data_IF_890334613764
#
_entry.id   IF_890334613764
#
_cell.length_a   1.000
_cell.length_b   1.000
_cell.length_c   1.000
_cell.angle_alpha   90.00
_cell.angle_beta   90.00
_cell.angle_gamma   90.00
#
_symmetry.space_group_name_H-M   'P 1'
#
loop_
_entity.id
_entity.type
_entity.pdbx_description
1 polymer ?
#
# COMPACT_ATOMS: atom_id res chain seq x y z
N UNK A 1 -13.12 24.20 7.86
CA UNK A 1 -13.36 23.71 6.30
C UNK A 1 -12.56 22.83 5.93
N UNK A 2 -12.62 21.73 5.80
CA UNK A 2 -11.64 20.75 5.32
C UNK A 2 -12.36 20.31 3.91
N UNK A 3 -11.01 20.70 2.88
CA UNK A 3 -11.38 20.66 1.06
C UNK A 3 -11.25 19.36 1.12
N UNK A 4 -12.25 18.26 1.31
CA UNK A 4 -12.15 16.96 0.55
C UNK A 4 -12.70 17.35 -0.85
N UNK A 5 -11.81 17.23 -1.56
CA UNK A 5 -11.84 16.58 -3.06
C UNK A 5 -12.77 15.75 -2.91
N UNK A 6 -14.22 14.92 -3.93
CA UNK A 6 -14.62 13.94 -3.41
C UNK A 6 -14.11 12.01 -3.15
N UNK A 7 -13.04 12.83 -3.62
CA UNK A 7 -11.68 11.20 -3.16
C UNK A 7 -10.20 11.48 -2.58
N UNK A 8 -10.42 12.47 -2.32
CA UNK A 8 -8.88 13.06 -1.93
C UNK A 8 -9.03 14.03 -0.84
N UNK A 9 -7.61 13.78 -0.38
CA UNK A 9 -7.14 14.63 1.02
C UNK A 9 -5.45 15.08 0.54
N UNK A 10 -5.53 16.76 1.10
CA UNK A 10 -4.43 17.77 0.58
C UNK A 10 -2.92 17.05 1.88
N UNK A 11 -3.45 17.14 3.16
CA UNK A 11 -2.79 16.97 4.27
C UNK A 11 -1.36 16.19 4.17
N UNK A 12 -1.85 14.83 3.82
CA UNK A 12 -0.65 13.91 3.34
C UNK A 12 0.72 14.18 2.56
N UNK A 13 -0.07 14.12 1.77
CA UNK A 13 0.95 15.02 0.53
C UNK A 13 -0.39 15.64 -0.48
N UNK A 14 0.84 16.92 -1.33
CA UNK A 14 0.43 17.84 -2.26
C UNK A 14 0.51 19.12 -1.91
N UNK A 15 -0.59 19.80 -2.50
CA UNK A 15 -0.71 21.07 -2.15
C UNK A 15 -2.34 21.70 -3.11
N UNK A 16 -2.87 22.94 -1.95
CA UNK A 16 -4.23 23.32 -2.75
C UNK A 16 -3.76 24.80 -2.78
N UNK A 17 -4.93 25.23 -3.84
CA UNK A 17 -4.72 26.58 -4.38
C UNK A 17 -4.87 27.52 -3.94
N UNK A 18 -5.26 28.14 -2.53
CA UNK A 18 -5.68 28.57 -1.58
C UNK A 18 -3.92 28.09 -0.60
N UNK A 19 -2.96 27.46 -0.51
CA UNK A 19 -1.96 26.83 0.54
C UNK A 19 -2.40 27.19 1.64
N UNK A 20 -3.55 26.87 2.41
CA UNK A 20 -4.06 26.40 3.73
C UNK A 20 -3.60 24.79 4.27
N UNK A 21 -2.97 24.08 3.11
CA UNK A 21 -2.38 23.05 3.51
C UNK A 21 -0.74 22.50 2.99
N UNK A 22 -0.29 23.47 2.83
CA UNK A 22 0.94 23.60 2.17
C UNK A 22 1.93 23.27 3.40
N UNK A 23 1.31 23.23 4.66
CA UNK A 23 2.57 22.24 5.99
C UNK A 23 1.24 21.80 6.69
N UNK A 24 1.87 20.56 6.90
CA UNK A 24 1.58 19.81 7.62
C UNK A 24 1.58 18.11 8.14
N UNK A 25 1.72 17.79 8.98
CA UNK A 25 2.02 16.49 9.75
C UNK A 25 0.54 15.46 10.27
N UNK A 26 0.79 14.06 9.41
CA UNK A 26 -0.26 13.06 9.13
C UNK A 26 0.71 11.72 10.00
N UNK A 27 0.17 11.36 10.10
CA UNK A 27 -0.21 9.98 10.79
C UNK A 27 -1.46 8.80 10.26
N UNK A 28 -0.78 7.58 9.75
CA UNK A 28 -1.51 6.27 9.52
C UNK A 28 -0.87 5.33 9.92
N UNK A 29 -1.98 4.53 10.86
CA UNK A 29 -1.61 2.76 11.30
C UNK A 29 -2.21 2.26 10.19
N UNK A 30 -1.59 1.54 9.64
CA UNK A 30 -1.33 -0.11 9.04
C UNK A 30 -1.95 -1.04 9.63
N UNK A 31 -2.88 -1.61 9.65
CA UNK A 31 -2.73 -3.24 10.71
C UNK A 31 -1.66 -4.05 10.14
N UNK A 32 -1.35 -5.27 11.11
CA UNK A 32 -0.13 -5.89 10.51
C UNK A 32 -1.15 -7.29 9.27
N UNK A 33 -2.04 -7.58 9.41
CA UNK A 33 -2.88 -7.96 8.61
C UNK A 33 -3.50 -7.27 6.71
N UNK A 34 -2.48 -6.03 6.85
CA UNK A 34 -2.16 -5.60 5.65
C UNK A 34 -1.10 -5.55 4.94
N UNK A 35 -0.43 -6.15 5.82
CA UNK A 35 1.62 -5.97 5.68
C UNK A 35 1.73 -7.47 5.34
N UNK A 36 3.37 -7.46 4.71
CA UNK A 36 3.56 -8.66 4.68
C UNK A 36 3.57 -9.69 6.14
N UNK A 37 3.38 -11.05 5.77
CA UNK A 37 3.15 -12.23 7.63
C UNK A 37 4.81 -12.28 7.55
N UNK A 38 6.30 -11.63 6.79
CA UNK A 38 7.34 -12.14 7.27
C UNK A 38 7.51 -11.32 6.96
N UNK A 39 9.60 -11.18 7.70
CA UNK A 39 10.38 -9.83 7.78
C UNK A 39 11.04 -9.53 6.13
N UNK A 40 10.72 -8.34 5.92
CA UNK A 40 10.91 -7.94 4.78
C UNK A 40 11.64 -6.80 4.39
N UNK A 41 12.10 -5.77 3.75
CA UNK A 41 12.50 -4.36 3.56
C UNK A 41 11.90 -4.13 2.25
N UNK A 42 10.95 -3.07 2.81
CA UNK A 42 10.47 -1.75 2.16
C UNK A 42 11.16 -0.81 1.48
N UNK A 43 11.76 -0.48 0.50
CA UNK A 43 12.37 0.38 -0.66
C UNK A 43 11.64 1.77 -0.98
N UNK A 44 10.32 1.52 -1.21
CA UNK A 44 9.80 2.47 -1.86
C UNK A 44 8.33 2.73 -0.68
N UNK A 45 7.47 3.54 -1.28
CA UNK A 45 5.88 4.37 -0.87
C UNK A 45 5.63 4.80 -2.45
N UNK A 46 3.97 4.01 -3.09
CA UNK A 46 3.46 4.58 -3.87
C UNK A 46 2.07 5.26 -3.45
N UNK A 47 1.53 6.32 -3.59
CA UNK A 47 0.55 7.16 -3.69
C UNK A 47 -0.21 6.88 -4.75
N UNK A 48 -1.77 7.59 -4.94
CA UNK A 48 -2.10 7.78 -6.48
C UNK A 48 -2.59 8.81 -5.87
N UNK A 49 -2.44 9.93 -6.96
CA UNK A 49 -3.44 11.09 -7.07
C UNK A 49 -4.73 11.08 -7.55
N UNK A 50 -5.61 11.70 -6.50
CA UNK A 50 -7.20 11.67 -6.71
C UNK A 50 -7.52 13.34 -7.52
N UNK A 51 -6.82 13.92 -8.21
CA UNK A 51 -7.58 15.35 -8.10
C UNK A 51 -6.87 15.90 -9.98
N UNK A 52 -5.62 15.67 -9.79
CA UNK A 52 -4.72 16.30 -11.12
C UNK A 52 -3.56 15.92 -11.40
N UNK A 53 -2.50 15.50 -12.24
CA UNK A 53 -1.43 14.74 -12.58
C UNK A 53 -1.11 16.31 -12.21
N UNK A 54 0.00 16.29 -11.27
CA UNK A 54 1.28 17.13 -11.00
C UNK A 54 2.58 16.96 -10.34
N UNK A 55 3.38 18.24 -10.36
CA UNK A 55 4.38 17.85 -9.71
C UNK A 55 4.51 18.83 -8.58
N UNK A 56 4.86 18.21 -7.71
CA UNK A 56 4.84 19.25 -6.22
C UNK A 56 6.19 19.73 -5.75
N UNK A 57 6.28 21.08 -5.60
CA UNK A 57 7.90 21.19 -5.18
C UNK A 57 7.65 21.11 -3.37
N UNK A 58 8.79 20.78 -3.04
CA UNK A 58 8.52 20.28 -1.31
C UNK A 58 9.63 21.43 -0.73
N UNK A 59 9.77 22.35 0.59
CA UNK A 59 10.99 22.39 0.62
C UNK A 59 11.60 21.22 1.85
N UNK A 60 10.98 20.87 2.45
CA UNK A 60 10.28 19.58 3.40
C UNK A 60 9.74 18.80 3.07
N UNK A 61 10.56 17.52 2.77
CA UNK A 61 9.41 16.05 2.77
C UNK A 61 9.93 15.03 3.38
N UNK A 62 9.24 15.15 4.84
CA UNK A 62 9.95 13.59 5.67
C UNK A 62 8.51 12.46 5.52
N UNK A 63 9.43 10.99 5.35
CA UNK A 63 8.66 10.12 5.07
C UNK A 63 9.05 8.79 6.35
N UNK A 64 8.50 9.32 7.24
CA UNK A 64 9.26 8.26 8.98
C UNK A 64 8.29 7.03 8.30
N UNK A 65 8.94 5.74 8.81
CA UNK A 65 8.05 4.20 9.42
C UNK A 65 8.90 3.94 10.54
N UNK A 66 7.62 3.39 11.35
CA UNK A 66 8.06 2.45 12.80
C UNK A 66 6.75 1.55 12.69
N UNK A 67 7.63 0.70 13.90
CA UNK A 67 6.73 -0.55 14.01
C UNK A 67 5.73 -0.16 15.52
N UNK A 68 4.00 -0.09 15.17
CA UNK A 68 3.54 0.22 16.27
C UNK A 68 3.24 -0.68 17.49
N UNK A 69 3.31 -0.32 18.88
CA UNK A 69 2.79 -1.18 19.51
C UNK A 69 1.47 -1.07 19.86
N UNK A 70 0.48 -0.56 19.51
CA UNK A 70 -0.62 -0.36 19.78
C UNK A 70 -1.27 -0.21 18.77
N UNK A 71 -2.69 -0.79 18.21
CA UNK A 71 -3.68 -0.50 17.04
C UNK A 71 -4.22 0.77 16.89
N UNK A 72 -4.02 1.52 17.54
CA UNK A 72 -5.02 2.87 17.89
C UNK A 72 -3.79 3.58 17.47
N UNK A 73 -4.41 5.04 16.92
CA UNK A 73 -3.37 6.21 17.02
C UNK A 73 -3.68 7.36 18.31
N UNK A 74 -2.54 7.87 18.93
CA UNK A 74 -3.33 9.14 19.89
C UNK A 74 -2.99 9.95 19.42
N UNK A 75 -3.86 11.24 19.80
CA UNK A 75 -3.95 12.41 19.35
C UNK A 75 -2.60 13.26 19.42
N UNK A 76 -1.83 12.92 20.49
CA UNK A 76 -0.42 13.38 20.61
C UNK A 76 0.86 12.54 19.46
N UNK A 77 1.14 13.05 18.65
CA UNK A 77 1.65 12.56 17.20
C UNK A 77 3.28 11.75 18.00
N UNK A 78 3.72 12.05 19.38
CA UNK A 78 4.60 11.60 19.68
C UNK A 78 4.83 10.19 21.08
N UNK A 79 3.51 10.55 21.26
CA UNK A 79 2.95 8.74 22.21
C UNK A 79 2.95 8.02 20.83
N UNK A 80 2.96 8.04 19.39
CA UNK A 80 2.77 6.78 18.33
C UNK A 80 4.60 6.86 17.87
N UNK A 81 5.46 7.22 18.25
CA UNK A 81 6.67 7.25 17.76
C UNK A 81 7.78 6.70 18.18
N UNK A 82 7.43 5.55 18.94
CA UNK A 82 8.59 4.65 19.15
C UNK A 82 9.74 3.90 18.04
N UNK A 83 10.85 4.34 17.80
CA UNK A 83 11.37 3.58 16.91
C UNK A 83 11.14 3.87 15.46
N UNK A 84 11.29 5.28 15.48
CA UNK A 84 10.84 5.91 13.67
C UNK A 84 11.94 5.83 13.05
N UNK A 85 12.45 5.62 11.91
CA UNK A 85 13.13 5.39 10.46
C UNK A 85 12.54 6.62 9.55
N UNK A 86 13.37 7.93 9.57
CA UNK A 86 13.48 8.57 8.46
C UNK A 86 13.58 7.79 6.99
N UNK A 87 12.99 7.70 6.27
CA UNK A 87 12.71 6.51 4.79
C UNK A 87 13.05 8.02 3.50
N UNK A 88 11.86 8.79 4.02
CA UNK A 88 12.34 9.83 3.06
C UNK A 88 12.84 10.98 3.68
N UNK A 89 13.44 11.75 3.17
CA UNK A 89 14.13 12.79 3.46
C UNK A 89 14.74 14.12 2.50
N UNK A 90 13.42 14.34 1.91
CA UNK A 90 13.35 15.35 0.83
C UNK A 90 13.93 16.97 1.49
N UNK A 91 14.95 17.45 1.64
CA UNK A 91 15.47 18.84 1.53
C UNK A 91 15.61 20.01 0.65
N UNK A 92 14.60 19.99 -0.01
CA UNK A 92 14.86 20.60 -1.46
C UNK A 92 14.63 19.63 -2.76
N UNK A 93 13.23 19.65 -3.26
CA UNK A 93 12.86 18.72 -4.20
C UNK A 93 11.46 18.62 -4.64
N UNK A 94 10.78 17.81 -5.51
CA UNK A 94 9.92 17.86 -6.33
C UNK A 94 9.17 16.08 -6.10
N UNK A 95 7.82 16.33 -6.05
CA UNK A 95 7.49 14.93 -6.34
C UNK A 95 6.34 14.96 -7.66
N UNK A 96 6.32 14.16 -9.04
CA UNK A 96 5.36 13.83 -9.24
C UNK A 96 4.05 12.70 -8.82
N UNK A 97 3.01 13.65 -8.85
CA UNK A 97 1.78 12.86 -8.85
C UNK A 97 1.35 12.75 -10.05
N UNK A 98 0.54 11.25 -10.90
CA UNK A 98 -0.34 11.22 -11.81
C UNK A 98 -1.61 10.99 -11.32
N UNK A 99 -2.60 11.06 -12.00
CA UNK A 99 -4.20 11.21 -11.57
C UNK A 99 -4.59 9.75 -11.40
N UNK A 100 -5.16 8.88 -11.33
CA UNK A 100 -5.19 7.91 -10.82
C UNK A 100 -4.56 6.80 -11.35
N UNK A 101 -3.14 7.07 -10.95
CA UNK A 101 -1.86 6.22 -11.34
C UNK A 101 -0.78 5.84 -9.67
N UNK A 102 -0.35 5.37 -9.75
CA UNK A 102 0.15 5.03 -8.49
C UNK A 102 1.58 5.59 -9.08
N UNK A 103 2.38 6.99 -8.16
CA UNK A 103 3.23 7.40 -8.51
C UNK A 103 4.02 7.01 -7.07
N UNK A 104 5.20 6.74 -7.30
CA UNK A 104 6.41 5.99 -6.77
C UNK A 104 7.41 7.15 -6.28
N UNK A 105 7.50 7.14 -4.91
CA UNK A 105 8.43 7.97 -4.04
C UNK A 105 9.78 6.44 -3.53
N UNK A 106 10.99 6.54 -4.24
CA UNK A 106 11.61 5.72 -3.79
C UNK A 106 12.13 6.63 -1.86
N UNK A 107 12.72 5.13 -0.91
CA UNK A 107 13.55 5.69 -0.07
C UNK A 107 14.73 5.61 -0.30
N UNK A 108 15.10 7.03 0.34
CA UNK A 108 16.85 7.36 0.74
C UNK A 108 17.11 6.18 1.69
N UNK A 109 16.79 5.46 2.17
CA UNK A 109 16.65 4.19 3.14
C UNK A 109 15.74 3.13 3.58
N UNK A 110 16.15 2.11 3.09
CA UNK A 110 15.02 1.14 3.74
C UNK A 110 14.86 0.84 4.61
N UNK A 111 13.07 0.64 4.77
CA UNK A 111 13.10 0.06 6.16
C UNK A 111 12.91 -1.47 6.73
N UNK A 112 12.96 -2.24 7.01
CA UNK A 112 13.44 -3.46 7.86
C UNK A 112 11.94 -3.96 8.25
N UNK A 113 10.77 -3.90 8.02
CA UNK A 113 9.95 -4.82 8.62
C UNK A 113 9.84 -5.64 8.95
N UNK A 114 9.03 -6.17 9.85
CA UNK A 114 9.46 -7.20 10.86
C UNK A 114 8.75 -8.07 10.39
N UNK A 115 7.55 -8.41 10.05
CA UNK A 115 6.40 -9.50 9.43
C UNK A 115 5.18 -9.12 10.12
N UNK A 116 5.29 -9.04 12.00
CA UNK A 116 4.19 -9.22 12.43
C UNK A 116 3.67 -8.04 13.31
N UNK A 117 4.21 -6.98 13.13
CA UNK A 117 3.75 -5.93 14.18
C UNK A 117 3.10 -4.71 12.94
N UNK A 118 1.71 -3.91 13.64
CA UNK A 118 1.29 -2.97 12.60
C UNK A 118 2.22 -1.65 12.14
N UNK A 119 2.14 -1.08 11.15
CA UNK A 119 2.85 -0.25 10.74
C UNK A 119 2.21 1.71 10.97
N UNK A 120 3.69 1.89 11.49
CA UNK A 120 3.02 3.93 11.30
C UNK A 120 4.01 4.25 10.51
N UNK A 121 2.84 5.19 9.12
CA UNK A 121 3.71 5.98 8.49
C UNK A 121 3.24 7.40 9.12
N UNK A 122 4.62 7.88 9.38
CA UNK A 122 3.64 9.21 9.57
C UNK A 122 4.63 9.89 8.06
N UNK A 123 4.07 11.37 8.01
CA UNK A 123 4.45 12.21 6.38
C UNK A 123 4.55 13.48 7.26
N UNK A 124 5.59 14.61 6.93
CA UNK A 124 6.04 15.34 7.36
C UNK A 124 6.16 16.47 6.06
N UNK A 125 5.48 17.65 5.95
CA UNK A 125 5.74 18.13 4.71
C UNK A 125 5.20 19.93 4.69
N UNK A 126 6.60 20.54 4.06
CA UNK A 126 6.29 22.26 3.79
C UNK A 126 6.43 22.38 2.56
N UNK A 127 5.33 22.65 1.60
CA UNK A 127 5.51 22.52 0.00
C UNK A 127 6.24 23.84 0.18
N UNK A 128 7.12 24.07 -1.29
CA UNK A 128 8.26 25.30 -1.90
C UNK A 128 6.87 26.61 -2.42
N UNK A 129 7.14 27.54 -2.10
CA UNK A 129 6.57 28.68 -2.78
C UNK A 129 7.58 28.84 -3.90
N UNK A 130 8.22 28.01 -4.68
CA UNK A 130 8.63 28.96 -5.83
C UNK A 130 7.62 28.73 -7.08
N UNK A 131 7.28 29.74 -7.85
CA UNK A 131 6.14 29.56 -8.95
C UNK A 131 6.53 29.18 -10.30
N UNK A 132 7.30 28.27 -9.75
CA UNK A 132 7.98 27.41 -11.51
C UNK A 132 7.54 25.87 -10.72
N UNK A 133 6.79 25.71 -9.65
CA UNK A 133 6.42 24.34 -8.64
C UNK A 133 4.85 24.63 -8.01
N UNK A 134 4.47 25.50 -7.84
CA UNK A 134 3.33 25.97 -7.12
C UNK A 134 2.29 25.61 -8.23
N UNK A 135 1.84 24.73 -8.51
CA UNK A 135 0.37 24.51 -9.06
C UNK A 135 -0.75 25.04 -8.80
N UNK A 136 -1.40 25.91 -9.82
CA UNK A 136 -2.78 26.18 -9.58
C UNK A 136 -3.58 25.27 -9.70
N UNK A 137 -3.83 24.22 -9.72
CA UNK A 137 -4.18 23.13 -9.12
C UNK A 137 -4.38 22.40 -7.55
N UNK A 138 -5.32 21.41 -7.20
CA UNK A 138 -5.36 21.12 -6.31
C UNK A 138 -4.94 19.81 -6.36
N UNK A 139 -3.53 19.46 -5.50
CA UNK A 139 -3.02 18.57 -5.98
C UNK A 139 -3.05 17.65 -4.39
N UNK A 140 -3.67 16.30 -4.75
CA UNK A 140 -4.69 15.48 -3.22
C UNK A 140 -4.10 14.12 -3.53
N UNK A 141 -4.08 13.27 -1.89
CA UNK A 141 -3.79 12.23 -2.11
C UNK A 141 -4.75 11.15 -2.12
N UNK A 142 -5.01 9.91 -2.81
CA UNK A 142 -6.02 9.67 -2.84
C UNK A 142 -6.74 8.77 -0.91
N UNK A 143 -7.38 8.82 -0.75
CA UNK A 143 -8.37 9.00 0.53
C UNK A 143 -9.70 7.08 0.18
N UNK A 144 -9.58 7.27 -0.89
CA UNK A 144 -11.02 5.90 -0.99
C UNK A 144 -10.75 4.80 -1.01
N UNK A 145 -11.12 3.74 -0.19
CA UNK A 145 -11.11 2.46 -1.10
C UNK A 145 -13.02 2.84 -1.31
N UNK A 146 -13.22 2.57 -3.10
CA UNK A 146 -14.28 2.47 -2.54
C UNK A 146 -14.77 1.21 -2.83
N UNK A 147 -15.48 0.18 -1.61
CA UNK A 147 -16.26 1.06 -0.78
C UNK A 147 -15.47 1.83 0.71
N UNK A 148 -15.73 2.42 0.94
CA UNK A 148 -14.77 3.66 2.41
C UNK A 148 -14.10 2.23 3.30
N UNK A 149 -12.88 2.16 3.61
CA UNK A 149 -12.07 1.16 4.84
C UNK A 149 -12.66 2.13 6.01
N UNK A 150 -14.08 1.75 6.78
CA UNK A 150 -14.18 1.73 8.17
C UNK A 150 -13.20 0.90 9.33
N UNK A 151 -12.85 -0.12 8.75
CA UNK A 151 -12.12 -1.11 9.68
C UNK A 151 -10.77 -0.68 9.69
N UNK A 152 -10.36 0.31 9.15
CA UNK A 152 -8.83 0.40 9.44
C UNK A 152 -8.96 1.86 10.31
N UNK A 153 -7.85 1.92 11.47
CA UNK A 153 -7.63 3.14 12.57
C UNK A 153 -7.93 4.58 11.78
N UNK A 154 -8.86 5.33 12.39
CA UNK A 154 -8.64 6.86 11.94
C UNK A 154 -7.24 7.13 11.99
N UNK A 155 -6.70 7.79 11.01
CA UNK A 155 -5.70 9.06 10.82
C UNK A 155 -5.36 9.82 11.91
N UNK A 156 -4.30 10.48 11.69
CA UNK A 156 -3.80 11.84 12.88
C UNK A 156 -3.02 12.95 11.60
N UNK A 157 -3.90 14.15 12.10
CA UNK A 157 -3.12 14.96 11.27
C UNK A 157 -3.48 16.28 11.98
N UNK A 158 -2.58 17.21 11.39
CA UNK A 158 -2.50 18.69 11.16
C UNK A 158 -2.16 19.23 10.13
N UNK A 159 -2.62 20.40 9.65
CA UNK A 159 -2.18 21.49 8.24
C UNK A 159 -2.36 22.72 8.86
N UNK A 160 -1.59 23.68 8.00
CA UNK A 160 -1.65 25.20 8.08
C UNK A 160 -1.04 25.97 7.10
N UNK A 161 -1.03 27.01 6.50
CA UNK A 161 -0.07 27.90 5.93
C UNK A 161 0.90 26.99 5.72
N UNK A 162 2.21 27.74 4.56
CA UNK A 162 3.85 27.98 5.05
C UNK A 162 3.96 28.12 6.54
N UNK A 163 4.83 28.27 7.10
CA UNK A 163 5.23 28.75 8.03
C UNK A 163 4.51 28.52 9.76
N UNK A 164 3.02 27.92 9.23
CA UNK A 164 2.54 27.61 10.38
C UNK A 164 3.04 26.92 11.62
N UNK A 165 4.24 26.21 11.50
CA UNK A 165 4.49 24.61 12.42
C UNK A 165 4.18 23.37 12.75
N UNK A 166 3.26 23.73 11.68
CA UNK A 166 1.98 22.54 11.38
C UNK A 166 3.02 21.34 10.91
N UNK A 167 4.31 21.47 10.66
CA UNK A 167 5.21 20.05 10.12
C UNK A 167 5.62 19.39 11.53
N UNK A 168 5.53 19.93 12.63
CA UNK A 168 6.75 20.07 13.70
C UNK A 168 5.47 19.53 15.11
N UNK A 169 4.32 19.96 14.92
CA UNK A 169 2.74 19.90 16.21
C UNK A 169 2.84 18.72 16.48
N UNK A 170 3.21 18.54 17.82
CA UNK A 170 2.98 17.53 18.96
C UNK A 170 1.78 16.82 19.22
N UNK A 171 0.70 17.76 18.71
CA UNK A 171 -1.11 17.41 18.51
C UNK A 171 -1.32 17.52 17.30
N UNK A 172 -2.05 16.24 17.39
CA UNK A 172 -3.47 16.29 15.94
C UNK A 172 -4.43 17.09 16.33
N UNK A 173 -4.51 18.37 15.75
CA UNK A 173 -6.05 18.40 15.53
C UNK A 173 -7.46 18.28 14.82
N UNK A 174 -7.13 17.33 13.82
CA UNK A 174 -7.99 16.80 13.21
C UNK A 174 -7.68 15.20 13.30
N UNK A 175 -8.77 14.40 12.59
CA UNK A 175 -9.19 12.75 12.46
C UNK A 175 -9.95 12.80 10.94
N UNK A 176 -9.69 11.61 10.09
CA UNK A 176 -9.93 11.40 9.26
C UNK A 176 -9.96 9.69 9.32
N UNK A 177 -11.00 9.37 9.08
CA UNK A 177 -11.43 8.12 9.12
C UNK A 177 -10.87 7.15 7.95
N UNK A 178 -11.01 8.13 6.94
CA UNK A 178 -10.74 7.48 5.58
C UNK A 178 -9.17 7.12 5.36
N UNK A 179 -8.46 6.36 5.74
CA UNK A 179 -7.14 6.31 5.27
C UNK A 179 -6.31 6.45 3.81
N UNK A 180 -5.25 6.97 3.78
CA UNK A 180 -4.93 7.32 2.44
C UNK A 180 -4.61 5.72 2.05
N UNK A 181 -4.75 5.57 0.61
CA UNK A 181 -4.23 4.54 -0.21
C UNK A 181 -2.57 4.54 -0.33
N UNK A 182 -2.08 3.54 -0.11
CA UNK A 182 -0.82 3.73 0.40
C UNK A 182 -0.35 1.82 -0.62
N UNK A 183 0.62 2.29 -1.40
CA UNK A 183 1.12 0.86 -2.12
C UNK A 183 2.51 0.90 -1.83
N UNK A 184 3.52 -0.39 -0.57
CA UNK A 184 4.38 -0.43 -0.42
C UNK A 184 5.21 -1.11 -1.70
N UNK A 185 6.92 -0.70 -1.74
CA UNK A 185 7.21 -1.72 -3.18
C UNK A 185 8.17 -2.34 -1.55
N UNK A 186 8.38 -3.90 -1.76
CA UNK A 186 9.05 -4.56 -0.84
C UNK A 186 10.23 -5.50 -1.70
N UNK A 187 11.20 -5.86 -1.17
CA UNK A 187 12.36 -6.55 -2.42
C UNK A 187 12.62 -7.93 -2.12
N UNK A 188 11.12 -8.15 -1.05
CA UNK A 188 11.04 -9.64 -1.03
C UNK A 188 10.03 -10.42 -1.71
N UNK A 189 10.25 -11.44 -2.24
CA UNK A 189 9.17 -12.32 -3.08
C UNK A 189 7.97 -12.23 -2.76
N UNK A 190 7.17 -11.63 -3.63
CA UNK A 190 5.70 -11.44 -3.18
C UNK A 190 4.08 -12.01 -4.08
N UNK A 191 3.17 -12.16 -3.55
CA UNK A 191 1.99 -12.46 -4.69
C UNK A 191 1.29 -11.50 -4.25
N UNK A 192 0.66 -10.22 -5.30
CA UNK A 192 -0.26 -9.22 -5.22
C UNK A 192 -1.15 -9.56 -6.27
N UNK A 193 -2.66 -9.28 -5.81
CA UNK A 193 -3.76 -9.29 -6.25
C UNK A 193 -4.00 -7.66 -6.67
N UNK A 194 -3.98 -7.67 -8.18
CA UNK A 194 -4.50 -5.79 -8.99
C UNK A 194 -5.61 -6.36 -9.43
N UNK A 195 -6.46 -5.82 -9.15
CA UNK A 195 -7.89 -5.90 -10.11
C UNK A 195 -9.04 -4.62 -8.87
N UNK A 196 -9.99 -4.09 -10.23
CA UNK A 196 -10.99 -3.65 -9.79
C UNK A 196 -12.12 -4.63 -9.35
N UNK A 197 -11.84 -4.57 -7.87
CA UNK A 197 -12.25 -4.79 -6.68
C UNK A 197 -13.72 -3.92 -6.67
N UNK A 198 -14.78 -4.93 -6.09
CA UNK A 198 -16.05 -4.43 -6.44
C UNK A 198 -16.62 -5.05 -4.89
N UNK A 199 -17.08 -4.40 -4.17
CA UNK A 199 -18.26 -4.38 -2.83
C UNK A 199 -17.40 -4.11 -1.98
N UNK A 200 -18.44 -4.45 -0.25
CA UNK A 200 -17.91 -3.63 1.09
C UNK A 200 -16.52 -4.41 2.12
N UNK A 201 -16.08 -5.52 1.01
CA UNK A 201 -14.55 -6.28 1.36
C UNK A 201 -13.69 -6.27 0.23
N UNK A 202 -12.14 -6.07 1.03
CA UNK A 202 -11.38 -5.78 -0.59
C UNK A 202 -11.08 -7.12 -1.13
N UNK A 203 -11.32 -7.91 -0.78
CA UNK A 203 -11.53 -9.18 -1.89
C UNK A 203 -12.54 -9.88 -2.37
N UNK A 204 -13.60 -8.89 -3.01
CA UNK A 204 -14.45 -9.33 -3.58
C UNK A 204 -14.57 -8.78 -4.87
N UNK A 205 -14.50 -9.71 -5.61
CA UNK A 205 -14.62 -9.14 -7.35
C UNK A 205 -16.18 -9.47 -8.29
N UNK A 206 -16.71 -9.18 -9.22
CA UNK A 206 -17.96 -9.07 -9.15
C UNK A 206 -17.77 -10.31 -10.70
N UNK A 207 -18.92 -10.86 -11.10
CA UNK A 207 -19.21 -11.82 -11.85
C UNK A 207 -18.68 -10.68 -13.53
N UNK A 208 -18.63 -11.40 -14.16
CA UNK A 208 -17.70 -10.98 -15.48
C UNK A 208 -16.56 -10.14 -15.33
N UNK A 209 -15.79 -9.85 -13.91
CA UNK A 209 -14.97 -8.92 -13.31
C UNK A 209 -13.70 -9.77 -13.47
N UNK A 210 -12.12 -9.52 -13.55
CA UNK A 210 -11.08 -10.16 -14.09
C UNK A 210 -10.12 -9.87 -12.40
N UNK A 211 -9.28 -11.27 -12.21
CA UNK A 211 -8.24 -11.23 -10.78
C UNK A 211 -7.24 -11.09 -11.86
N UNK A 212 -5.63 -9.47 -11.49
CA UNK A 212 -5.01 -10.01 -11.82
C UNK A 212 -4.14 -10.57 -10.89
N UNK A 213 -3.50 -11.58 -11.35
CA UNK A 213 -2.36 -11.57 -10.00
C UNK A 213 -1.10 -11.68 -10.39
N UNK A 214 -0.08 -10.70 -9.99
CA UNK A 214 1.35 -10.14 -10.12
C UNK A 214 2.41 -11.08 -9.28
N UNK A 215 3.17 -11.72 -9.23
CA UNK A 215 4.17 -12.18 -8.55
C UNK A 215 5.64 -11.00 -8.85
N UNK A 216 5.92 -10.87 -8.21
CA UNK A 216 7.41 -10.08 -7.82
C UNK A 216 8.08 -11.22 -7.15
N UNK A 217 8.84 -11.35 -7.74
CA UNK A 217 10.52 -12.25 -7.62
C UNK A 217 11.69 -11.55 -8.34
N UNK A 218 12.36 -11.85 -7.18
CA UNK A 218 13.94 -11.17 -7.57
C UNK A 218 14.17 -11.67 -9.19
N UNK A 219 14.94 -10.74 -10.02
CA UNK A 219 15.32 -11.20 -11.48
C UNK A 219 16.44 -12.66 -11.38
N UNK A 220 15.98 -13.55 -12.11
CA UNK A 220 16.31 -15.19 -12.13
C UNK A 220 16.07 -16.21 -11.31
N UNK A 221 14.86 -15.83 -10.71
CA UNK A 221 14.00 -16.76 -10.33
C UNK A 221 13.15 -16.70 -10.90
N UNK A 222 12.40 -18.24 -10.83
CA UNK A 222 11.17 -18.78 -11.56
C UNK A 222 9.88 -18.73 -10.88
N UNK A 223 8.67 -18.63 -10.69
CA UNK A 223 7.64 -19.47 -10.53
C UNK A 223 6.53 -19.57 -10.53
N UNK A 224 5.85 -19.97 -9.58
CA UNK A 224 4.55 -20.86 -9.82
C UNK A 224 3.32 -20.18 -9.05
N UNK A 225 2.16 -19.89 -9.58
CA UNK A 225 1.14 -19.75 -8.92
C UNK A 225 0.20 -20.73 -8.66
N UNK A 226 -0.12 -20.97 -7.20
CA UNK A 226 -1.01 -22.20 -6.85
C UNK A 226 -2.26 -21.51 -6.49
N UNK A 227 -3.34 -22.23 -7.42
CA UNK A 227 -4.42 -21.69 -6.84
C UNK A 227 -5.32 -22.67 -6.38
N UNK A 228 -6.17 -22.46 -5.22
CA UNK A 228 -6.87 -23.38 -4.43
C UNK A 228 -8.39 -23.16 -4.56
N UNK A 229 -9.32 -23.97 -5.04
CA UNK A 229 -10.61 -23.89 -5.54
C UNK A 229 -10.99 -24.93 -4.20
N UNK A 230 -10.85 -24.15 -3.04
CA UNK A 230 -11.51 -24.90 -1.78
C UNK A 230 -10.63 -25.47 -0.99
N UNK A 231 -10.32 -25.19 0.20
CA UNK A 231 -9.74 -25.80 1.61
C UNK A 231 -9.89 -27.45 1.48
N UNK A 232 -8.91 -27.79 0.70
CA UNK A 232 -8.56 -29.62 1.22
C UNK A 232 -7.78 -29.46 2.50
N UNK A 233 -7.64 -30.74 2.97
CA UNK A 233 -6.97 -30.80 4.37
C UNK A 233 -5.34 -30.50 4.41
N UNK A 234 -5.11 -29.74 5.16
CA UNK A 234 -3.71 -29.39 5.32
C UNK A 234 -2.83 -30.59 5.27
N UNK A 235 -1.39 -30.64 4.36
CA UNK A 235 -0.78 -31.49 3.82
C UNK A 235 0.79 -30.78 4.74
N UNK A 236 1.29 -31.56 5.64
CA UNK A 236 2.82 -30.92 6.03
C UNK A 236 3.73 -31.51 4.89
N UNK A 237 4.59 -30.59 4.48
CA UNK A 237 5.45 -30.71 3.08
C UNK A 237 6.56 -30.23 3.83
N UNK A 238 7.63 -31.42 4.22
CA UNK A 238 8.97 -31.59 4.44
C UNK A 238 9.72 -31.22 3.34
N UNK A 239 10.91 -29.67 3.42
CA UNK A 239 11.73 -29.17 4.41
C UNK A 239 10.70 -28.09 4.80
N UNK A 240 9.58 -27.72 4.24
CA UNK A 240 8.71 -26.08 4.55
C UNK A 240 8.40 -26.83 5.85
N UNK A 241 8.75 -25.23 7.06
CA UNK A 241 8.15 -25.06 7.62
C UNK A 241 6.67 -24.49 7.53
N UNK A 242 5.67 -24.85 7.59
CA UNK A 242 3.99 -24.62 7.17
C UNK A 242 2.95 -25.93 7.04
N UNK A 243 2.12 -25.19 6.68
CA UNK A 243 0.85 -26.07 5.98
C UNK A 243 0.75 -25.54 4.92
N UNK A 244 0.65 -26.86 3.60
CA UNK A 244 0.22 -26.55 2.22
C UNK A 244 -0.87 -27.16 2.43
N UNK A 245 -2.02 -26.61 1.58
CA UNK A 245 -3.03 -26.96 0.67
C UNK A 245 -2.97 -27.50 -0.40
N UNK A 246 -2.72 -28.72 -0.49
CA UNK A 246 -2.76 -29.56 -2.20
C UNK A 246 -4.03 -30.32 -2.22
N UNK A 247 -4.82 -29.64 -3.07
CA UNK A 247 -5.13 -30.07 -4.12
C UNK A 247 -4.97 -28.72 -5.27
N UNK A 248 -4.16 -29.39 -5.92
CA UNK A 248 -3.70 -28.13 -6.89
C UNK A 248 -4.29 -28.51 -8.09
N UNK A 249 -5.73 -27.53 -8.14
CA UNK A 249 -6.67 -27.63 -9.49
C UNK A 249 -5.84 -26.54 -10.65
N UNK A 250 -5.35 -26.02 -10.55
CA UNK A 250 -4.37 -24.73 -11.38
C UNK A 250 -2.95 -24.59 -10.98
N UNK A 251 -2.03 -25.41 -11.62
CA UNK A 251 -1.08 -24.46 -12.01
C UNK A 251 -0.48 -23.54 -12.88
N UNK A 252 -0.93 -22.18 -12.78
CA UNK A 252 -0.61 -21.61 -13.85
C UNK A 252 0.88 -21.51 -14.85
N UNK A 253 1.49 -21.29 -15.95
CA UNK A 253 2.53 -21.81 -15.92
C UNK A 253 3.63 -21.28 -15.80
N UNK A 254 4.60 -21.99 -15.69
CA UNK A 254 5.91 -21.35 -14.86
C UNK A 254 6.95 -20.42 -15.78
N UNK A 255 7.03 -19.08 -15.01
CA UNK A 255 7.45 -18.01 -15.75
C UNK A 255 8.72 -17.51 -15.10
N UNK A 256 9.72 -16.93 -15.69
CA UNK A 256 10.62 -16.42 -15.05
C UNK A 256 10.94 -14.93 -14.74
N UNK A 257 11.01 -14.82 -13.40
CA UNK A 257 10.94 -13.20 -12.79
C UNK A 257 11.90 -12.76 -13.66
N UNK A 258 11.68 -11.56 -14.47
CA UNK A 258 11.96 -10.33 -14.85
C UNK A 258 12.21 -9.07 -14.29
N UNK A 259 12.52 -7.61 -14.52
CA UNK A 259 12.57 -6.50 -13.76
C UNK A 259 11.06 -6.21 -13.95
N UNK A 260 9.97 -6.66 -15.03
CA UNK A 260 8.86 -6.25 -15.21
C UNK A 260 8.08 -7.68 -14.31
N UNK A 261 7.43 -7.63 -13.09
CA UNK A 261 6.24 -8.30 -12.03
C UNK A 261 5.77 -8.93 -13.24
N UNK A 262 5.63 -10.49 -13.64
CA UNK A 262 4.85 -11.14 -14.67
C UNK A 262 3.19 -10.98 -13.71
N UNK A 263 2.65 -10.94 -14.77
CA UNK A 263 0.91 -10.66 -14.75
C UNK A 263 0.07 -11.82 -15.18
N UNK A 264 -0.39 -12.44 -14.16
CA UNK A 264 -1.55 -13.40 -14.54
C UNK A 264 -2.60 -12.85 -14.66
N UNK A 265 -3.56 -12.83 -15.53
CA UNK A 265 -5.29 -12.11 -15.66
C UNK A 265 -6.15 -14.03 -15.57
N UNK A 266 -6.92 -14.04 -14.48
CA UNK A 266 -7.78 -14.85 -14.50
C UNK A 266 -8.93 -14.07 -14.59
N UNK A 267 -10.03 -14.55 -15.25
CA UNK A 267 -11.38 -13.73 -16.01
C UNK A 267 -12.28 -14.48 -14.77
N UNK A 268 -12.96 -13.82 -14.22
CA UNK A 268 -14.41 -14.67 -13.25
C UNK A 268 -15.74 -14.46 -14.84
N UNK A 269 -15.93 -15.27 -15.14
CA UNK A 269 -17.17 -15.88 -16.17
C UNK A 269 -18.29 -15.21 -15.29
N UNK A 270 -19.39 -14.85 -16.05
CA UNK A 270 -20.96 -14.82 -16.03
C UNK A 270 -21.30 -16.11 -15.45
N UNK A 271 -21.16 -16.58 -14.17
CA UNK A 271 -21.81 -17.98 -13.75
C UNK A 271 -22.32 -17.74 -12.42
N UNK A 272 -23.44 -17.29 -12.51
CA UNK A 272 -23.88 -17.53 -10.92
C UNK A 272 -23.76 -18.02 -9.99
N UNK A 273 -23.37 -19.62 -10.76
CA UNK A 273 -23.01 -20.78 -9.44
C UNK A 273 -21.24 -20.75 -9.11
N UNK A 274 -20.66 -19.31 -9.17
CA UNK A 274 -19.48 -18.46 -8.61
C UNK A 274 -20.17 -17.76 -7.28
N UNK A 275 -21.19 -16.85 -7.34
CA UNK A 275 -21.83 -16.22 -6.36
C UNK A 275 -21.44 -17.45 -5.39
N UNK A 276 -20.48 -16.22 -4.06
CA UNK A 276 -19.78 -17.02 -2.85
C UNK A 276 -18.70 -17.83 -3.07
N UNK A 277 -17.75 -18.38 -3.88
CA UNK A 277 -17.16 -18.52 -4.20
C UNK A 277 -16.07 -18.05 -3.91
N UNK A 278 -14.85 -19.22 -2.90
CA UNK A 278 -13.82 -18.72 -2.26
C UNK A 278 -12.51 -19.42 -3.28
N UNK A 279 -11.78 -18.35 -3.19
CA UNK A 279 -10.37 -18.91 -3.65
C UNK A 279 -9.30 -18.50 -2.88
N UNK A 280 -8.25 -19.20 -3.20
CA UNK A 280 -6.57 -18.93 -2.47
C UNK A 280 -5.66 -18.92 -3.63
N UNK A 281 -4.75 -18.08 -3.01
CA UNK A 281 -3.54 -18.41 -3.90
C UNK A 281 -2.28 -17.86 -3.28
N UNK A 282 -1.33 -18.55 -3.67
CA UNK A 282 0.36 -18.60 -3.36
C UNK A 282 0.85 -18.61 -4.22
N UNK A 283 2.37 -17.94 -4.48
CA UNK A 283 3.43 -17.98 -5.39
C UNK A 283 4.49 -18.95 -4.58
N UNK A 284 5.04 -20.24 -5.30
CA UNK A 284 6.14 -20.44 -4.60
C UNK A 284 7.15 -19.88 -5.86
N UNK A 285 8.46 -19.55 -5.52
CA UNK A 285 9.18 -18.93 -6.05
C UNK A 285 10.72 -19.76 -5.92
N UNK A 286 11.33 -20.41 -7.32
CA UNK A 286 12.21 -21.37 -7.29
C UNK A 286 13.52 -20.42 -7.51
N UNK A 287 14.49 -20.22 -6.39
CA UNK A 287 15.67 -19.67 -6.86
C UNK A 287 16.83 -20.75 -7.09
N UNK A 288 17.04 -21.04 -8.54
CA UNK A 288 17.44 -21.91 -8.43
C UNK A 288 19.56 -21.83 -8.23
N UNK A 289 19.98 -20.67 -8.52
CA UNK A 289 21.66 -20.36 -7.78
C UNK A 289 21.64 -20.45 -6.45
N UNK A 290 20.91 -20.19 -5.45
CA UNK A 290 21.00 -20.43 -4.13
C UNK A 290 20.17 -22.01 -3.62
N UNK A 291 19.70 -22.83 -4.71
CA UNK A 291 19.03 -24.34 -4.24
C UNK A 291 17.79 -24.09 -3.70
N UNK A 292 17.20 -23.02 -4.04
CA UNK A 292 15.56 -22.53 -2.45
C UNK A 292 14.86 -22.36 -3.05
N UNK A 293 13.53 -22.80 -2.27
CA UNK A 293 12.09 -22.83 -2.79
C UNK A 293 11.63 -21.54 -1.69
N UNK A 294 11.12 -20.31 -1.93
CA UNK A 294 10.78 -19.23 -1.07
C UNK A 294 8.91 -18.79 -1.60
N UNK A 295 8.57 -19.25 -0.45
CA UNK A 295 6.94 -19.12 -0.89
C UNK A 295 6.02 -17.87 -0.65
N UNK A 296 5.41 -16.66 -1.28
CA UNK A 296 5.28 -15.88 -1.13
C UNK A 296 3.86 -15.37 -0.06
N UNK A 297 3.66 -14.48 0.25
CA UNK A 297 2.38 -14.53 0.99
C UNK A 297 1.58 -15.59 0.18
N UNK A 298 -0.04 -15.67 0.73
CA UNK A 298 -0.71 -15.73 0.27
C UNK A 298 -2.64 -14.51 0.37
N UNK A 299 -2.71 -15.22 -0.74
CA UNK A 299 -4.05 -13.85 -0.93
C UNK A 299 -5.22 -14.62 -1.38
N UNK A 300 -6.31 -14.46 -0.62
CA UNK A 300 -7.78 -14.60 -0.99
C UNK A 300 -8.90 -13.44 -1.97
N UNK A 301 -10.08 -14.42 -2.62
CA UNK A 301 -10.76 -13.63 -2.98
C UNK A 301 -12.10 -14.29 -2.83
N UNK A 302 -13.24 -13.73 -2.80
CA UNK A 302 -14.35 -14.02 -3.14
C UNK A 302 -15.39 -13.05 -4.59
N UNK A 303 -16.02 -14.47 -5.12
CA UNK A 303 -16.75 -13.25 -6.27
C UNK A 303 -18.25 -13.55 -5.78
N UNK A 304 -18.90 -12.38 -6.23
CA UNK A 304 -19.99 -11.94 -5.79
C UNK A 304 -21.22 -11.05 -6.64
N UNK A 305 -22.06 -11.18 -6.93
CA UNK A 305 -22.78 -10.46 -8.17
C UNK A 305 -22.02 -8.82 -8.21
#
# INVERSE_FOLDING_TARGET
MTTTHSRGHVAPLGQDATRKFDESRFQQLIPARYLPGVPTRIDAVAVVGAAATATVGYDRLEIRLGHATSGTLSSTFDDNLADMVTVVDIAGGAVRYDFAEWSTIPFDRAFDYDGRRPLIVEIRKRVRTDPATTSASIVASRIDSNPGRSDLPVARFTYGPIDSGAIDASVATHALPAPMSIRFSTSSDTLTVESPRGGALDHVFPLDGRVTLEVRAKSGTYFAILGFPGFGPPIVTPPLEGVAHLPVTVALPIASGSSAAPRTELLIPRNEALVGYHAAFQAAVLDFANGSIVWTNAIDFFVNP
#
